data_IF_202987358089
#
_entry.id   IF_202987358089
#
_cell.length_a   1.000
_cell.length_b   1.000
_cell.length_c   1.000
_cell.angle_alpha   90.00
_cell.angle_beta   90.00
_cell.angle_gamma   90.00
#
_symmetry.space_group_name_H-M   'P 1'
#
loop_
_entity.id
_entity.type
_entity.pdbx_description
1 polymer ?
#
# COMPACT_ATOMS: atom_id res chain seq x y z
N UNK A 1 25.17 6.67 -25.78
CA UNK A 1 24.76 5.09 -25.17
C UNK A 1 23.26 5.12 -26.12
N UNK A 2 22.54 3.75 -25.41
CA UNK A 2 21.28 3.63 -26.16
C UNK A 2 20.00 4.47 -25.54
N UNK A 3 19.13 5.43 -25.72
CA UNK A 3 17.88 5.37 -24.99
C UNK A 3 17.18 4.05 -24.58
N UNK A 4 16.79 4.26 -23.12
CA UNK A 4 16.04 3.49 -22.61
C UNK A 4 14.41 4.29 -23.00
N UNK A 5 13.51 3.05 -24.08
CA UNK A 5 12.42 3.56 -23.85
C UNK A 5 11.23 3.39 -22.83
N UNK A 6 10.12 4.22 -22.28
CA UNK A 6 9.46 3.67 -21.30
C UNK A 6 8.06 3.86 -22.06
N UNK A 7 7.09 3.27 -21.86
CA UNK A 7 5.87 3.32 -22.26
C UNK A 7 4.97 3.20 -20.89
N UNK A 8 4.20 3.97 -20.84
CA UNK A 8 3.37 3.95 -18.95
C UNK A 8 1.60 3.83 -19.87
N UNK A 9 1.35 2.26 -19.94
CA UNK A 9 -0.13 2.32 -20.00
C UNK A 9 -0.96 2.66 -18.72
N UNK A 10 -1.84 3.72 -19.12
CA UNK A 10 -2.82 3.98 -18.11
C UNK A 10 -4.05 3.65 -18.77
N UNK A 11 -4.93 3.43 -17.31
CA UNK A 11 -6.29 3.21 -17.40
C UNK A 11 -7.30 3.97 -16.29
N UNK A 12 -8.14 4.55 -16.65
CA UNK A 12 -8.98 5.58 -16.03
C UNK A 12 -9.39 4.56 -14.39
N UNK A 13 -8.89 6.15 -14.18
CA UNK A 13 -8.66 6.04 -12.46
C UNK A 13 -7.48 5.82 -12.07
N UNK A 14 -6.46 5.37 -12.55
CA UNK A 14 -5.21 5.28 -12.59
C UNK A 14 -4.32 6.46 -11.14
N UNK A 15 -3.91 5.75 -10.42
CA UNK A 15 -3.10 6.73 -9.42
C UNK A 15 -2.35 8.03 -10.06
N UNK A 16 -2.69 8.97 -9.85
CA UNK A 16 -1.93 9.98 -10.68
C UNK A 16 -0.16 10.12 -9.95
N UNK A 17 -0.01 9.92 -8.79
CA UNK A 17 0.83 10.17 -7.93
C UNK A 17 1.88 8.90 -8.50
N UNK A 18 1.04 7.45 -9.20
CA UNK A 18 2.37 6.61 -9.44
C UNK A 18 3.25 6.93 -10.63
N UNK A 19 2.42 8.00 -11.66
CA UNK A 19 2.66 8.35 -12.63
C UNK A 19 4.04 9.42 -12.98
N UNK A 20 3.65 10.26 -11.95
CA UNK A 20 4.51 11.35 -11.74
C UNK A 20 5.22 11.39 -11.20
N UNK A 21 5.38 10.30 -9.58
CA UNK A 21 6.87 9.36 -8.92
C UNK A 21 7.79 8.62 -9.92
N UNK A 22 7.16 8.28 -11.33
CA UNK A 22 8.25 7.23 -12.04
C UNK A 22 8.65 8.68 -13.32
N UNK A 23 7.74 9.12 -13.45
CA UNK A 23 8.50 10.39 -15.07
C UNK A 23 9.51 11.17 -14.72
N UNK A 24 9.30 11.98 -13.86
CA UNK A 24 9.77 12.99 -13.26
C UNK A 24 11.22 12.68 -12.88
N UNK A 25 11.50 11.50 -11.94
CA UNK A 25 13.14 11.13 -11.97
C UNK A 25 13.93 11.15 -13.18
N UNK A 26 13.13 10.25 -14.10
CA UNK A 26 13.59 10.05 -15.44
C UNK A 26 14.10 11.38 -16.24
N UNK A 27 13.28 12.40 -16.34
CA UNK A 27 13.11 13.98 -16.71
C UNK A 27 14.50 14.15 -15.76
N UNK A 28 14.46 14.36 -14.47
CA UNK A 28 15.68 15.03 -13.83
C UNK A 28 17.13 14.29 -13.89
N UNK A 29 16.81 12.94 -14.15
CA UNK A 29 18.25 12.15 -14.88
C UNK A 29 18.34 12.69 -15.87
N UNK A 30 18.21 12.79 -17.06
CA UNK A 30 18.50 13.84 -18.10
C UNK A 30 19.00 14.71 -18.23
N UNK A 31 18.16 15.76 -17.44
CA UNK A 31 18.76 17.01 -17.08
C UNK A 31 20.40 17.04 -16.28
N UNK A 32 20.53 16.34 -15.10
CA UNK A 32 21.97 16.04 -14.73
C UNK A 32 22.88 15.36 -15.44
N UNK A 33 22.59 14.45 -16.40
CA UNK A 33 23.28 13.85 -16.95
C UNK A 33 23.52 14.62 -18.37
N UNK A 34 22.86 15.88 -19.17
CA UNK A 34 23.18 16.34 -20.16
C UNK A 34 22.70 15.31 -21.09
N UNK A 35 21.86 14.32 -20.89
CA UNK A 35 21.70 13.42 -22.09
C UNK A 35 20.68 13.10 -22.08
N UNK A 36 19.77 12.21 -23.24
CA UNK A 36 18.28 11.64 -23.48
C UNK A 36 18.77 10.59 -23.08
N UNK A 37 18.98 9.88 -22.12
CA UNK A 37 19.25 8.56 -21.80
C UNK A 37 18.10 8.14 -21.74
N UNK A 38 16.97 8.56 -21.66
CA UNK A 38 15.52 7.78 -20.88
C UNK A 38 14.62 9.25 -22.18
N UNK A 39 13.06 8.12 -22.87
CA UNK A 39 12.48 8.57 -23.54
C UNK A 39 11.16 8.31 -22.71
N UNK A 40 10.13 8.55 -22.51
CA UNK A 40 8.63 8.01 -22.40
C UNK A 40 7.56 8.64 -23.08
N UNK A 41 6.43 7.73 -23.08
CA UNK A 41 5.22 7.92 -23.24
C UNK A 41 3.78 7.18 -22.67
N UNK A 42 2.98 8.10 -22.80
CA UNK A 42 2.01 7.42 -22.09
C UNK A 42 1.14 6.85 -22.60
N UNK A 43 0.51 5.42 -23.14
CA UNK A 43 -0.63 4.90 -23.53
C UNK A 43 -1.60 4.50 -23.20
N UNK A 44 -2.67 4.02 -23.39
CA UNK A 44 -4.14 3.35 -23.34
C UNK A 44 -4.48 2.41 -24.07
N UNK A 45 -5.47 1.47 -23.43
CA UNK A 45 -6.13 0.45 -24.48
C UNK A 45 -6.28 0.65 -25.85
N UNK A 46 -6.67 1.64 -25.96
CA UNK A 46 -7.56 1.85 -27.23
C UNK A 46 -6.93 3.50 -27.75
N UNK A 47 -5.87 4.10 -27.13
CA UNK A 47 -5.59 5.39 -27.94
C UNK A 47 -6.40 6.95 -27.24
N UNK A 48 -7.47 6.52 -26.32
CA UNK A 48 -8.51 7.50 -25.69
C UNK A 48 -7.81 8.40 -24.71
N UNK A 49 -8.14 9.34 -24.47
CA UNK A 49 -7.56 9.81 -23.52
C UNK A 49 -7.86 9.80 -21.99
N UNK A 50 -6.93 9.64 -20.71
CA UNK A 50 -7.44 8.73 -19.84
C UNK A 50 -7.78 9.86 -18.42
N UNK A 51 -8.27 9.38 -17.82
CA UNK A 51 -8.61 10.17 -16.43
C UNK A 51 -8.10 9.59 -14.95
N UNK A 52 -7.72 10.15 -14.66
CA UNK A 52 -6.53 9.46 -13.62
C UNK A 52 -7.17 10.02 -12.30
N UNK A 53 -7.30 8.84 -11.16
CA UNK A 53 -7.78 9.18 -9.93
C UNK A 53 -8.18 10.68 -9.02
N UNK A 54 -7.54 11.61 -9.63
CA UNK A 54 -7.37 13.22 -9.18
C UNK A 54 -8.39 13.61 -10.05
N UNK A 55 -8.85 13.52 -10.89
CA UNK A 55 -9.93 13.69 -11.73
C UNK A 55 -9.12 14.78 -12.98
N UNK A 56 -8.06 14.42 -12.75
CA UNK A 56 -6.88 14.79 -14.18
C UNK A 56 -7.11 14.44 -15.50
N UNK A 57 -7.39 14.46 -16.37
CA UNK A 57 -7.04 13.84 -17.69
C UNK A 57 -6.07 13.86 -18.50
N UNK A 58 -5.18 13.15 -19.08
CA UNK A 58 -4.00 13.32 -19.50
C UNK A 58 -4.24 12.62 -21.44
N UNK A 59 -4.00 13.31 -22.41
CA UNK A 59 -3.19 12.69 -23.46
C UNK A 59 -2.48 11.63 -23.77
N UNK A 60 -2.80 10.62 -24.88
CA UNK A 60 -2.19 10.22 -24.58
C UNK A 60 -1.53 9.57 -26.01
N UNK A 61 -0.53 9.37 -26.46
CA UNK A 61 0.50 8.98 -28.05
C UNK A 61 0.10 8.16 -28.37
N UNK A 62 -0.82 6.87 -28.10
CA UNK A 62 -1.26 5.55 -29.58
C UNK A 62 -2.16 4.59 -28.31
N UNK A 63 -2.61 3.74 -29.02
CA UNK A 63 -3.00 2.73 -28.34
C UNK A 63 -1.71 1.43 -28.09
N UNK A 64 -2.37 0.34 -27.17
CA UNK A 64 -1.25 -0.06 -27.02
C UNK A 64 -0.68 -1.49 -27.86
N UNK A 65 -1.95 -1.65 -28.75
CA UNK A 65 -1.74 -2.18 -30.02
C UNK A 65 -1.45 -1.90 -30.77
N UNK A 66 -1.05 -0.81 -31.30
CA UNK A 66 -0.10 0.11 -31.47
C UNK A 66 1.62 -0.17 -31.25
N UNK A 67 1.93 -0.25 -30.22
CA UNK A 67 3.07 -0.42 -29.65
C UNK A 67 3.83 -1.74 -30.16
N UNK A 68 5.30 -1.45 -30.71
CA UNK A 68 5.83 -2.51 -31.65
C UNK A 68 6.84 -2.86 -30.74
N UNK A 69 7.50 -1.39 -30.16
CA UNK A 69 8.73 -2.31 -29.37
C UNK A 69 8.73 -0.94 -27.95
N UNK A 70 9.21 -1.35 -26.91
CA UNK A 70 9.40 -0.74 -25.53
C UNK A 70 10.17 -1.27 -25.26
N UNK A 71 11.55 -0.75 -23.95
CA UNK A 71 12.42 -1.33 -22.89
C UNK A 71 11.42 -2.17 -21.91
N UNK A 72 10.41 -1.04 -21.63
CA UNK A 72 9.83 -1.00 -20.11
C UNK A 72 8.46 -0.93 -20.61
N UNK A 73 7.67 -1.46 -20.25
CA UNK A 73 5.85 -1.46 -20.00
C UNK A 73 5.22 -0.86 -18.68
N UNK A 74 4.95 0.18 -18.31
CA UNK A 74 4.34 0.38 -16.77
C UNK A 74 3.42 0.45 -16.87
N UNK A 75 2.37 -0.37 -15.94
CA UNK A 75 0.96 -0.59 -15.90
C UNK A 75 0.46 0.16 -14.45
N UNK A 76 -0.29 1.30 -14.95
CA UNK A 76 -0.70 2.29 -14.04
C UNK A 76 -2.30 2.36 -14.27
N UNK A 77 -2.96 1.41 -13.16
CA UNK A 77 -4.68 1.14 -13.17
C UNK A 77 -4.95 0.78 -11.80
N UNK A 78 -6.36 1.42 -12.20
CA UNK A 78 -7.03 1.49 -10.24
C UNK A 78 -7.61 -0.82 -10.21
N UNK A 79 -7.53 -1.11 -9.11
CA UNK A 79 -7.80 -2.56 -9.23
C UNK A 79 -9.15 -3.79 -10.40
N UNK A 80 -10.23 -2.69 -10.69
CA UNK A 80 -10.79 -2.67 -11.43
C UNK A 80 -10.91 -2.96 -12.99
N UNK A 81 -9.17 -2.47 -13.09
CA UNK A 81 -9.07 -2.30 -14.80
C UNK A 81 -8.73 -3.89 -14.92
N UNK A 82 -9.59 -4.02 -16.46
CA UNK A 82 -9.38 -4.86 -17.30
C UNK A 82 -9.06 -4.64 -19.12
N UNK A 83 -8.87 -5.42 -19.27
CA UNK A 83 -8.40 -5.48 -20.99
C UNK A 83 -9.47 -5.66 -21.56
N UNK A 84 -10.33 -4.85 -22.42
CA UNK A 84 -11.70 -4.89 -23.26
C UNK A 84 -11.56 -5.46 -24.60
N UNK A 85 -9.76 -5.63 -25.83
CA UNK A 85 -9.97 -6.10 -26.51
C UNK A 85 -8.70 -7.29 -27.07
N UNK A 86 -9.34 -8.17 -26.71
CA UNK A 86 -8.05 -9.17 -27.41
C UNK A 86 -6.62 -8.64 -28.27
N UNK A 87 -6.79 -7.71 -28.95
CA UNK A 87 -6.06 -7.17 -29.46
C UNK A 87 -4.76 -6.65 -28.93
N UNK A 88 -5.01 -5.92 -27.87
CA UNK A 88 -4.09 -5.31 -26.81
C UNK A 88 -3.65 -7.14 -26.45
N UNK A 89 -4.15 -7.44 -25.89
CA UNK A 89 -3.29 -9.38 -25.27
C UNK A 89 -2.37 -9.99 -26.35
N UNK A 90 -2.88 -9.26 -27.50
CA UNK A 90 -1.97 -9.93 -28.66
C UNK A 90 -0.84 -9.11 -28.50
N UNK A 91 -1.09 -8.00 -28.61
CA UNK A 91 0.31 -6.80 -27.96
C UNK A 91 1.06 -7.04 -27.29
N UNK A 92 0.70 -7.02 -26.12
CA UNK A 92 1.28 -7.39 -25.06
C UNK A 92 2.24 -8.93 -25.40
N UNK A 93 1.65 -9.89 -25.48
CA UNK A 93 2.19 -10.90 -26.16
C UNK A 93 3.67 -10.61 -26.89
N UNK A 94 3.20 -10.24 -27.86
CA UNK A 94 4.31 -10.09 -28.41
C UNK A 94 5.68 -8.67 -27.80
N UNK A 95 4.69 -7.70 -27.16
CA UNK A 95 6.31 -7.60 -26.40
C UNK A 95 7.14 -8.22 -25.79
N UNK A 96 6.35 -9.01 -24.34
CA UNK A 96 6.75 -10.04 -23.88
C UNK A 96 8.18 -10.83 -24.61
N UNK A 97 7.43 -11.35 -25.81
CA UNK A 97 8.40 -12.32 -26.22
C UNK A 97 10.08 -11.64 -27.17
N UNK A 98 9.49 -10.74 -27.35
CA UNK A 98 10.25 -9.40 -27.76
C UNK A 98 11.34 -8.40 -26.51
N UNK A 99 11.14 -9.18 -25.26
CA UNK A 99 12.55 -8.77 -24.15
C UNK A 99 12.02 -7.62 -23.27
N UNK A 100 10.47 -7.18 -23.79
CA UNK A 100 9.90 -5.98 -22.80
C UNK A 100 9.77 -6.41 -21.57
N UNK A 101 10.11 -5.76 -20.40
CA UNK A 101 10.13 -6.03 -19.31
C UNK A 101 8.63 -5.12 -18.74
N UNK A 102 7.74 -5.90 -17.75
CA UNK A 102 6.43 -5.85 -17.57
C UNK A 102 6.89 -4.81 -15.93
N UNK A 103 6.60 -3.51 -15.94
CA UNK A 103 6.26 -2.66 -14.93
C UNK A 103 5.02 -2.91 -14.14
N UNK A 104 4.71 -3.34 -12.86
CA UNK A 104 2.81 -3.25 -12.33
C UNK A 104 3.00 -2.20 -11.40
N UNK A 105 2.70 -1.15 -11.07
CA UNK A 105 2.80 -0.18 -9.95
C UNK A 105 0.96 0.24 -9.41
N UNK A 106 1.14 -0.54 -7.79
CA UNK A 106 -0.40 -0.61 -7.06
C UNK A 106 -0.95 -0.87 -7.69
N UNK A 107 -2.19 -0.54 -8.06
CA UNK A 107 -3.50 -1.16 -8.49
C UNK A 107 -3.13 -2.04 -10.13
N UNK A 108 -2.01 -1.45 -10.78
CA UNK A 108 -1.68 -1.80 -12.10
C UNK A 108 -1.28 -3.96 -11.44
N UNK A 109 -0.85 -4.02 -10.99
CA UNK A 109 -0.50 -5.36 -10.89
C UNK A 109 -2.22 -6.50 -10.94
N UNK A 110 -2.71 -5.70 -11.15
CA UNK A 110 -4.31 -6.68 -11.30
C UNK A 110 -4.70 -6.47 -12.85
N UNK A 111 -4.86 -5.87 -13.81
CA UNK A 111 -4.57 -5.90 -15.26
C UNK A 111 -3.77 -6.60 -15.48
N UNK A 112 -2.00 -6.42 -15.23
CA UNK A 112 -1.00 -7.31 -15.31
C UNK A 112 -1.49 -8.81 -15.27
N UNK A 113 -2.00 -9.30 -13.98
CA UNK A 113 -2.32 -10.61 -13.22
C UNK A 113 -3.39 -11.56 -14.13
N UNK A 114 -4.46 -10.50 -14.64
CA UNK A 114 -5.24 -10.63 -15.64
C UNK A 114 -4.78 -11.19 -16.82
N UNK A 115 -3.57 -10.63 -17.44
CA UNK A 115 -3.02 -10.97 -18.75
C UNK A 115 -3.09 -12.25 -18.85
N UNK A 116 -2.30 -13.30 -17.83
CA UNK A 116 -1.93 -14.59 -17.31
C UNK A 116 -0.36 -14.46 -18.48
N UNK A 117 0.42 -13.48 -18.54
CA UNK A 117 1.38 -13.58 -18.93
C UNK A 117 2.50 -13.84 -17.87
N UNK A 118 2.40 -13.52 -16.46
CA UNK A 118 3.05 -13.07 -15.18
C UNK A 118 2.95 -15.23 -14.76
N UNK A 119 4.36 -15.30 -14.35
CA UNK A 119 4.79 -17.13 -14.17
C UNK A 119 4.66 -16.54 -12.36
N UNK A 120 4.54 -18.01 -11.87
CA UNK A 120 4.42 -17.91 -10.68
C UNK A 120 5.69 -17.68 -9.67
N UNK A 121 5.73 -16.14 -9.53
CA UNK A 121 6.54 -15.11 -9.13
C UNK A 121 5.86 -14.12 -7.98
N UNK A 122 6.57 -13.78 -6.65
CA UNK A 122 5.67 -12.95 -5.61
C UNK A 122 5.95 -11.78 -6.77
N UNK A 123 4.62 -11.20 -5.99
CA UNK A 123 3.98 -9.70 -6.62
C UNK A 123 3.81 -8.78 -5.84
N UNK A 124 4.35 -7.65 -5.38
CA UNK A 124 4.40 -6.60 -5.13
C UNK A 124 2.95 -5.93 -5.17
N UNK A 125 1.78 -6.60 -3.60
CA UNK A 125 0.80 -5.91 -4.02
C UNK A 125 0.52 -4.74 -2.29
N UNK A 126 -0.17 -3.78 -3.25
CA UNK A 126 -0.18 -2.73 -1.96
C UNK A 126 -1.30 -3.02 -1.10
N UNK A 127 -0.94 -2.66 0.17
CA UNK A 127 -1.61 -3.22 1.39
C UNK A 127 -2.93 -3.74 1.26
N UNK A 128 -3.83 -1.96 1.14
CA UNK A 128 -4.73 -1.90 1.15
C UNK A 128 -5.72 -2.55 -0.40
N UNK A 129 -4.81 -3.04 -1.26
CA UNK A 129 -5.49 -4.38 -2.20
C UNK A 129 -5.41 -5.43 -1.30
N UNK A 130 -4.56 -6.10 -1.07
CA UNK A 130 -4.11 -7.57 -0.77
C UNK A 130 -5.26 -8.27 -0.60
N UNK A 131 -6.40 -8.28 0.15
CA UNK A 131 -7.00 -9.25 0.27
C UNK A 131 -8.23 -9.23 -1.02
N UNK A 132 -8.19 -8.37 -1.70
CA UNK A 132 -9.04 -8.18 -2.70
C UNK A 132 -7.94 -9.20 -3.92
N UNK A 133 -6.89 -8.85 -4.15
CA UNK A 133 -6.34 -9.73 -4.94
C UNK A 133 -6.41 -11.00 -4.61
N UNK A 134 -5.49 -11.46 -3.45
CA UNK A 134 -5.56 -12.44 -2.84
C UNK A 134 -6.87 -13.64 -3.40
N UNK A 135 -8.12 -12.73 -3.05
CA UNK A 135 -9.34 -13.40 -3.69
C UNK A 135 -9.56 -13.90 -4.84
N UNK A 136 -9.06 -12.40 -5.76
CA UNK A 136 -9.42 -13.02 -7.48
C UNK A 136 -8.03 -13.97 -8.06
N UNK A 137 -6.93 -13.82 -7.40
CA UNK A 137 -5.75 -14.59 -7.89
C UNK A 137 -5.38 -15.55 -7.01
N UNK A 138 -5.95 -16.59 -6.31
CA UNK A 138 -5.43 -17.35 -5.65
C UNK A 138 -4.59 -18.17 -6.05
N UNK A 139 -4.32 -17.98 -6.89
CA UNK A 139 -2.66 -18.94 -7.89
C UNK A 139 -1.71 -18.09 -7.66
N UNK A 140 -1.58 -16.94 -7.88
CA UNK A 140 -0.54 -15.82 -7.34
C UNK A 140 -0.40 -15.84 -5.98
N UNK A 141 1.34 -15.60 -5.43
CA UNK A 141 1.80 -15.37 -4.38
C UNK A 141 1.88 -13.26 -3.96
N UNK A 142 1.06 -13.30 -3.21
CA UNK A 142 1.09 -11.39 -2.93
C UNK A 142 1.85 -11.55 -2.13
N UNK A 143 2.86 -10.49 -2.30
CA UNK A 143 3.74 -10.18 -1.35
C UNK A 143 3.62 -8.73 -0.57
N UNK A 144 3.90 -8.76 0.74
CA UNK A 144 4.11 -7.58 1.29
C UNK A 144 5.45 -6.42 1.27
N UNK A 145 6.37 -7.15 0.24
CA UNK A 145 7.28 -6.29 -0.02
C UNK A 145 7.16 -4.77 -0.79
N UNK A 146 7.71 -3.52 -0.58
CA UNK A 146 7.29 -2.46 -1.23
C UNK A 146 7.56 -2.95 -2.99
N UNK A 147 9.27 -3.47 -3.25
CA UNK A 147 9.62 -4.17 -4.69
C UNK A 147 9.41 -5.60 -4.75
N UNK A 148 8.84 -6.10 -5.52
CA UNK A 148 9.04 -7.66 -6.46
C UNK A 148 9.99 -7.36 -7.99
N UNK A 149 10.94 -8.03 -7.89
CA UNK A 149 11.84 -8.39 -9.39
C UNK A 149 11.82 -9.79 -9.37
N UNK A 150 11.74 -9.84 -10.08
CA UNK A 150 12.13 -11.13 -11.37
C UNK A 150 12.66 -10.92 -12.75
N UNK A 151 12.91 -11.73 -13.44
CA UNK A 151 13.60 -11.74 -14.67
C UNK A 151 13.35 -10.71 -15.58
N UNK A 152 11.63 -10.79 -15.62
CA UNK A 152 10.76 -10.09 -17.07
C UNK A 152 9.57 -9.27 -16.79
N UNK A 153 9.55 -8.87 -15.13
CA UNK A 153 8.38 -8.38 -13.93
C UNK A 153 9.17 -7.70 -12.86
N UNK A 154 8.34 -6.44 -12.57
CA UNK A 154 8.58 -5.53 -11.56
C UNK A 154 7.50 -5.11 -11.17
N UNK A 155 7.52 -5.20 -10.03
CA UNK A 155 6.30 -4.69 -9.48
C UNK A 155 6.35 -3.64 -7.81
N UNK A 156 5.68 -3.03 -7.78
CA UNK A 156 5.96 -2.16 -6.81
C UNK A 156 4.53 -1.42 -5.90
N UNK A 157 4.44 -1.63 -4.56
CA UNK A 157 3.03 -1.13 -4.02
C UNK A 157 2.22 0.27 -4.42
N UNK A 158 3.42 1.47 -4.54
CA UNK A 158 2.49 2.76 -4.93
C UNK A 158 3.85 3.12 -5.03
N UNK A 159 3.27 4.74 -5.23
CA UNK A 159 4.11 5.38 -5.95
C UNK A 159 5.27 5.66 -5.45
N UNK A 160 5.79 5.46 -4.11
CA UNK A 160 7.14 5.52 -3.12
C UNK A 160 8.63 4.35 -3.65
N UNK A 161 7.62 3.04 -3.86
CA UNK A 161 8.13 1.79 -4.74
C UNK A 161 8.30 2.36 -6.24
N UNK A 162 7.65 2.79 -7.04
CA UNK A 162 7.57 3.27 -8.48
C UNK A 162 8.83 4.30 -8.88
N UNK A 163 9.12 5.40 -8.03
CA UNK A 163 10.33 6.20 -7.49
C UNK A 163 11.67 5.14 -7.75
N UNK A 164 11.81 4.52 -6.42
CA UNK A 164 12.48 3.73 -6.12
C UNK A 164 12.98 2.43 -7.50
N UNK A 165 11.95 2.09 -8.23
CA UNK A 165 12.24 1.59 -9.52
C UNK A 165 12.98 1.95 -10.46
N UNK A 166 12.29 3.57 -10.56
CA UNK A 166 13.11 4.21 -11.72
C UNK A 166 14.43 4.99 -11.44
N UNK A 167 14.66 4.85 -9.94
CA UNK A 167 16.14 5.24 -9.69
C UNK A 167 17.33 4.20 -9.92
N UNK A 168 16.45 2.47 -9.38
CA UNK A 168 17.26 1.65 -9.80
C UNK A 168 17.70 1.51 -11.85
N UNK A 169 16.69 1.93 -12.50
CA UNK A 169 16.76 2.38 -14.08
C UNK A 169 17.83 3.35 -14.13
N UNK A 170 17.87 4.15 -13.25
CA UNK A 170 18.62 5.35 -13.66
C UNK A 170 20.00 4.65 -13.05
N UNK A 171 20.59 4.09 -11.83
CA UNK A 171 21.48 3.97 -11.79
C UNK A 171 22.35 2.78 -12.63
N UNK A 172 21.43 2.07 -13.27
CA UNK A 172 21.68 0.84 -14.55
C UNK A 172 22.45 1.50 -15.58
N UNK A 173 21.78 2.30 -15.69
CA UNK A 173 21.88 3.15 -17.02
C UNK A 173 22.97 4.38 -17.10
N UNK A 174 23.11 5.19 -15.66
CA UNK A 174 23.42 6.41 -15.81
C UNK A 174 25.12 6.30 -14.61
N UNK A 175 24.93 4.94 -13.75
CA UNK A 175 25.74 4.93 -12.65
C UNK A 175 25.04 5.74 -11.53
N UNK A 176 25.38 4.87 -9.44
CA UNK A 176 25.09 5.51 -8.85
C UNK A 176 25.13 6.71 -8.78
N UNK A 177 26.39 7.94 -9.12
CA UNK A 177 26.00 9.19 -8.60
C UNK A 177 25.09 9.76 -9.21
N UNK A 178 24.03 9.67 -10.36
CA UNK A 178 22.98 10.51 -11.03
C UNK A 178 22.28 9.93 -10.01
N UNK A 179 22.10 8.81 -9.80
CA UNK A 179 20.87 8.21 -9.26
C UNK A 179 20.46 8.97 -7.94
N UNK A 180 21.99 9.11 -7.58
CA UNK A 180 22.05 9.54 -6.02
C UNK A 180 21.46 11.31 -6.35
N UNK A 181 21.88 11.83 -7.25
CA UNK A 181 21.57 13.33 -7.62
C UNK A 181 20.14 13.31 -7.94
N UNK A 182 19.10 12.83 -8.45
CA UNK A 182 18.18 12.60 -8.37
C UNK A 182 17.40 12.58 -7.29
N UNK A 183 17.89 11.42 -6.59
CA UNK A 183 17.08 11.29 -5.19
C UNK A 183 17.17 12.11 -4.12
N UNK A 184 18.28 13.47 -4.59
CA UNK A 184 18.47 14.45 -3.44
C UNK A 184 17.71 15.54 -4.02
N UNK A 185 17.80 15.35 -5.41
CA UNK A 185 16.75 16.71 -6.14
C UNK A 185 15.38 15.97 -5.38
N UNK A 186 15.00 15.62 -5.20
CA UNK A 186 13.56 14.98 -4.74
C UNK A 186 13.72 15.24 -3.14
N UNK A 187 14.64 15.50 -2.64
CA UNK A 187 14.44 14.85 -1.25
C UNK A 187 14.06 13.55 -0.67
N UNK A 188 14.52 12.22 -1.39
CA UNK A 188 13.85 11.23 -1.14
C UNK A 188 15.26 10.61 -0.18
N UNK A 189 14.39 10.23 1.28
CA UNK A 189 15.13 9.67 1.94
C UNK A 189 15.96 8.15 1.63
N UNK A 190 17.28 8.05 1.36
CA UNK A 190 18.27 7.00 0.85
C UNK A 190 17.27 6.01 0.18
N UNK A 191 18.38 5.27 -0.99
CA UNK A 191 17.61 4.23 -1.53
C UNK A 191 17.52 2.84 -0.69
N UNK A 192 15.97 3.11 -0.54
CA UNK A 192 16.19 1.57 0.43
C UNK A 192 16.62 0.07 -0.42
N UNK A 193 16.96 -0.36 0.28
CA UNK A 193 17.59 -1.93 0.03
C UNK A 193 16.32 -2.86 -0.70
N UNK A 194 16.48 -3.85 -1.42
CA UNK A 194 15.67 -4.90 -1.69
C UNK A 194 15.09 -5.96 -0.60
N UNK A 195 14.02 -6.26 -0.47
CA UNK A 195 13.56 -7.00 1.30
C UNK A 195 12.99 -5.88 2.07
N UNK A 196 12.42 -4.54 2.16
CA UNK A 196 11.89 -3.95 2.63
C UNK A 196 9.62 -4.03 2.59
N UNK A 197 9.51 -4.33 3.78
CA UNK A 197 7.98 -4.40 3.79
C UNK A 197 7.28 -3.44 3.73
N UNK A 198 6.00 -3.23 3.65
CA UNK A 198 5.28 -2.01 3.22
C UNK A 198 4.98 -1.62 4.79
N UNK A 199 4.89 -0.35 4.92
CA UNK A 199 4.13 0.09 6.18
C UNK A 199 3.10 0.31 6.19
N UNK A 200 2.00 -0.72 7.11
CA UNK A 200 0.63 -0.31 6.67
C UNK A 200 0.06 0.31 8.34
N UNK A 201 -1.00 1.42 7.53
CA UNK A 201 -1.34 1.69 9.15
C UNK A 201 -1.75 1.43 10.33
N UNK A 202 -0.72 1.23 11.15
CA UNK A 202 -0.57 1.29 12.32
C UNK A 202 -1.22 2.23 13.42
N UNK A 203 -1.96 2.25 14.04
CA UNK A 203 -2.69 3.21 14.88
C UNK A 203 -1.20 3.55 15.82
N UNK A 204 -0.68 4.34 16.10
CA UNK A 204 0.62 4.82 16.36
C UNK A 204 -0.31 6.07 17.03
N UNK A 205 -0.53 5.63 18.38
CA UNK A 205 -1.14 7.15 19.68
C UNK A 205 0.23 7.39 19.66
N UNK A 206 0.56 8.57 18.72
CA UNK A 206 1.52 9.58 19.22
C UNK A 206 1.36 10.30 20.43
N UNK A 207 1.51 9.76 21.76
CA UNK A 207 1.67 10.05 22.70
C UNK A 207 3.41 10.76 22.30
N UNK A 208 3.43 11.95 22.45
CA UNK A 208 5.11 12.07 22.76
C UNK A 208 5.68 11.41 23.80
N UNK A 209 6.59 10.70 22.89
CA UNK A 209 7.54 9.81 24.53
C UNK A 209 7.79 10.26 25.30
N UNK A 210 8.23 11.49 25.28
CA UNK A 210 9.23 12.53 26.11
C UNK A 210 8.09 13.42 27.16
N UNK A 211 6.61 13.08 27.42
CA UNK A 211 6.29 13.58 28.00
C UNK A 211 5.28 12.49 28.79
N UNK A 212 5.29 11.37 28.92
CA UNK A 212 4.53 10.60 30.14
C UNK A 212 5.42 10.02 31.08
N UNK A 213 4.97 9.12 32.22
CA UNK A 213 6.05 8.57 32.92
C UNK A 213 6.22 7.29 32.77
N UNK A 214 7.90 7.06 32.92
CA UNK A 214 8.35 5.33 32.53
C UNK A 214 7.43 4.67 32.46
N UNK A 215 6.88 4.26 33.37
CA UNK A 215 5.73 3.18 34.14
C UNK A 215 4.73 3.26 32.96
N UNK A 216 3.95 4.30 32.45
CA UNK A 216 2.91 4.13 31.25
C UNK A 216 3.16 4.14 30.22
N UNK A 217 4.48 4.84 30.26
CA UNK A 217 5.21 4.18 29.30
C UNK A 217 5.49 2.76 29.10
N UNK A 218 6.11 2.25 29.46
CA UNK A 218 6.51 0.71 29.45
C UNK A 218 4.99 -0.13 29.57
N UNK A 219 3.91 0.23 30.24
CA UNK A 219 2.85 -0.31 30.06
C UNK A 219 2.00 -0.15 28.77
N UNK A 220 2.25 0.85 28.04
CA UNK A 220 1.69 1.04 26.57
C UNK A 220 2.16 -0.11 25.89
N UNK A 221 3.85 0.16 25.89
CA UNK A 221 4.32 -1.16 25.49
C UNK A 221 4.27 -2.24 25.18
N UNK A 222 3.86 -2.99 26.61
CA UNK A 222 3.24 -4.24 27.14
C UNK A 222 1.58 -4.68 26.59
N UNK A 223 1.11 -3.40 26.31
CA UNK A 223 -0.30 -3.34 25.70
C UNK A 223 0.20 -3.82 24.14
N UNK A 224 0.74 -3.00 23.65
CA UNK A 224 1.02 -2.82 22.40
C UNK A 224 1.39 -4.59 21.57
N UNK A 225 2.46 -5.12 22.37
CA UNK A 225 3.15 -6.42 22.31
C UNK A 225 2.10 -7.42 22.73
N UNK A 226 0.88 -7.32 23.14
CA UNK A 226 0.24 -8.09 23.74
C UNK A 226 -0.96 -8.38 23.26
N UNK A 227 -1.48 -7.31 22.25
CA UNK A 227 -2.45 -7.10 21.58
C UNK A 227 -3.65 -8.57 21.38
N UNK A 228 -2.92 -9.29 20.66
CA UNK A 228 -3.45 -10.79 20.12
C UNK A 228 -3.52 -11.56 21.38
N UNK A 229 -2.81 -11.81 22.52
CA UNK A 229 -3.03 -12.16 23.94
C UNK A 229 -2.58 -11.44 24.95
N UNK A 230 -4.17 -10.64 25.00
CA UNK A 230 -4.40 -9.75 26.25
C UNK A 230 -4.10 -9.91 27.68
N UNK A 231 -3.15 -9.26 28.10
CA UNK A 231 -2.38 -9.68 29.41
C UNK A 231 -3.51 -8.58 30.27
N UNK A 232 -4.20 -9.51 31.48
CA UNK A 232 -4.75 -8.33 32.53
C UNK A 232 -3.37 -7.29 33.23
N UNK A 233 -4.92 -6.55 33.53
CA UNK A 233 -4.26 -4.94 34.01
C UNK A 233 -3.33 -5.44 35.39
N UNK A 234 -4.20 -6.07 36.04
CA UNK A 234 -2.86 -6.69 37.30
C UNK A 234 -1.69 -6.92 36.66
N UNK A 235 -1.45 -7.86 35.75
CA UNK A 235 -0.20 -8.17 35.25
C UNK A 235 0.85 -7.31 34.80
N UNK A 236 -0.18 -6.22 33.90
CA UNK A 236 0.61 -4.98 33.25
C UNK A 236 1.17 -4.46 34.65
N UNK A 237 0.36 -4.13 35.63
CA UNK A 237 1.11 -3.19 36.69
C UNK A 237 2.08 -3.30 37.81
N UNK A 238 2.26 -5.53 37.88
CA UNK A 238 3.23 -5.61 38.54
C UNK A 238 4.52 -5.69 37.66
N UNK A 239 4.35 -6.16 36.79
CA UNK A 239 5.37 -5.95 35.55
C UNK A 239 6.04 -4.32 34.91
N UNK A 240 5.26 -3.52 35.60
CA UNK A 240 5.84 -2.04 35.45
C UNK A 240 6.24 -1.63 37.12
N UNK A 241 6.43 -2.45 38.53
CA UNK A 241 6.42 -2.53 39.60
C UNK A 241 5.00 -1.33 40.09
N UNK A 242 4.21 -1.74 39.64
CA UNK A 242 3.19 -0.54 40.44
C UNK A 242 2.35 -1.67 40.98
N UNK A 243 0.94 -0.81 42.03
CA UNK A 243 -0.22 -1.74 42.09
C UNK A 243 -1.17 -1.10 40.94
N UNK A 244 -2.20 -2.05 40.71
CA UNK A 244 -3.15 -2.05 40.16
C UNK A 244 -3.82 -0.63 40.05
N UNK A 245 -4.16 0.04 41.07
CA UNK A 245 -4.82 0.96 41.80
C UNK A 245 -3.71 2.44 40.90
N UNK A 246 -2.23 2.50 41.25
CA UNK A 246 -1.39 3.09 41.44
C UNK A 246 -1.38 3.89 40.02
N UNK A 247 -1.41 2.19 38.96
CA UNK A 247 -1.41 2.52 37.47
C UNK A 247 -2.46 3.01 36.79
N UNK A 248 -3.92 2.80 37.41
CA UNK A 248 -5.14 3.29 36.78
C UNK A 248 -4.84 5.02 37.20
N UNK A 249 -4.34 4.86 38.76
CA UNK A 249 -4.61 6.70 38.67
C UNK A 249 -3.37 7.57 37.93
N UNK A 250 -2.35 6.90 37.68
CA UNK A 250 -1.42 7.62 36.76
C UNK A 250 -1.61 7.18 35.91
N UNK A 251 -2.09 6.28 34.76
CA UNK A 251 -2.63 6.79 33.62
C UNK A 251 -3.41 7.10 32.98
N UNK A 252 -4.45 7.16 34.16
CA UNK A 252 -5.65 7.68 33.65
C UNK A 252 -4.86 9.70 33.82
N UNK A 253 -4.23 10.11 34.61
CA UNK A 253 -3.65 11.34 35.06
C UNK A 253 -2.52 11.49 33.55
N UNK A 254 -2.04 11.06 32.77
CA UNK A 254 -1.48 10.89 31.68
C UNK A 254 -2.06 10.91 30.49
N UNK A 255 -2.98 9.80 30.45
CA UNK A 255 -3.55 10.09 29.01
C UNK A 255 -4.94 10.34 28.87
N UNK A 256 -5.56 10.53 30.06
CA UNK A 256 -7.06 10.76 30.05
C UNK A 256 -7.88 9.38 30.15
N UNK A 257 -7.42 8.89 29.45
CA UNK A 257 -8.08 7.26 29.82
C UNK A 257 -7.70 6.23 31.14
N UNK A 258 -8.71 5.01 31.31
CA UNK A 258 -8.06 3.77 32.26
C UNK A 258 -7.62 2.71 31.41
N UNK A 259 -6.48 2.09 32.26
CA UNK A 259 -5.48 1.43 31.58
C UNK A 259 -6.25 0.33 30.29
N UNK A 260 -7.52 -0.03 31.40
CA UNK A 260 -8.76 -1.00 30.07
C UNK A 260 -9.19 -0.60 29.54
N UNK A 261 -9.95 0.95 29.22
CA UNK A 261 -10.30 1.29 28.09
C UNK A 261 -9.21 2.04 27.13
N UNK A 262 -8.15 2.52 27.51
CA UNK A 262 -7.00 2.76 26.29
C UNK A 262 -6.37 1.31 26.25
N UNK A 263 -6.36 0.21 26.44
CA UNK A 263 -6.24 -1.29 25.83
C UNK A 263 -7.10 -2.07 25.17
N UNK A 264 -8.30 -1.85 25.20
CA UNK A 264 -9.40 -2.27 24.72
C UNK A 264 -9.33 -0.91 22.84
N UNK A 265 -9.28 0.34 23.30
CA UNK A 265 -9.19 0.81 22.53
C UNK A 265 -7.92 0.61 21.11
N UNK A 266 -7.11 0.31 21.63
CA UNK A 266 -5.69 -0.29 20.58
C UNK A 266 -6.00 -1.75 19.99
N UNK A 267 -6.70 -2.77 20.98
CA UNK A 267 -7.66 -4.04 20.42
C UNK A 267 -8.25 -3.64 19.34
N UNK A 268 -9.31 -2.34 19.51
CA UNK A 268 -10.61 -2.44 18.44
C UNK A 268 -9.43 -1.65 17.26
N UNK A 269 -8.67 -0.94 17.38
CA UNK A 269 -8.07 0.05 16.20
C UNK A 269 -7.20 -1.74 15.49
N UNK A 270 -6.68 -2.55 15.72
CA UNK A 270 -5.93 -3.48 15.48
C UNK A 270 -7.05 -4.17 14.67
N UNK A 271 -8.70 -4.57 15.31
CA UNK A 271 -9.44 -5.13 14.78
C UNK A 271 -9.97 -4.57 13.56
N UNK A 272 -9.90 -3.28 13.63
CA UNK A 272 -10.67 -2.62 12.64
C UNK A 272 -9.41 -2.77 10.97
N UNK A 273 -8.09 -2.55 11.38
CA UNK A 273 -7.39 -3.18 10.37
C UNK A 273 -7.56 -4.79 9.57
N UNK A 274 -7.28 -5.83 10.64
CA UNK A 274 -7.81 -6.84 10.18
C UNK A 274 -9.10 -6.94 9.61
N UNK A 275 -10.23 -6.73 9.90
CA UNK A 275 -11.91 -6.06 9.26
C UNK A 275 -11.55 -5.91 8.05
N UNK A 276 -10.74 -4.37 7.81
CA UNK A 276 -11.00 -3.72 6.09
C UNK A 276 -9.69 -4.24 5.61
N UNK A 277 -8.51 -5.17 6.28
CA UNK A 277 -7.81 -5.38 5.17
C UNK A 277 -7.29 -6.25 4.89
N UNK A 278 -7.70 -7.62 5.45
CA UNK A 278 -7.70 -9.02 5.29
C UNK A 278 -8.77 -9.64 4.86
N UNK A 279 -9.01 -11.34 4.36
CA UNK A 279 -10.02 -11.54 4.32
C UNK A 279 -10.73 -12.54 5.07
N UNK A 280 -9.86 -12.60 6.54
CA UNK A 280 -10.39 -13.28 7.73
C UNK A 280 -11.76 -13.29 7.92
N UNK A 281 -12.22 -14.28 8.96
CA UNK A 281 -14.03 -14.31 9.12
C UNK A 281 -13.67 -13.13 10.85
N UNK A 282 -14.42 -12.59 10.75
CA UNK A 282 -14.51 -11.72 11.89
C UNK A 282 -14.64 -12.76 13.01
N UNK A 283 -15.26 -13.88 13.23
CA UNK A 283 -14.94 -14.28 14.45
C UNK A 283 -13.22 -15.19 14.78
N UNK A 284 -12.87 -14.73 13.93
CA UNK A 284 -10.92 -15.55 13.63
C UNK A 284 -10.66 -14.31 14.56
N UNK A 285 -11.15 -13.12 13.64
CA UNK A 285 -10.45 -11.58 13.95
C UNK A 285 -10.41 -11.44 15.84
N UNK A 286 -11.67 -11.97 15.91
CA UNK A 286 -12.28 -11.38 17.19
C UNK A 286 -11.51 -12.40 18.13
N UNK A 287 -11.37 -13.69 17.90
CA UNK A 287 -10.61 -14.53 18.53
C UNK A 287 -9.36 -14.74 19.12
N UNK A 288 -8.35 -14.06 17.71
CA UNK A 288 -7.30 -13.57 17.24
C UNK A 288 -6.84 -12.51 18.53
N UNK A 289 -7.70 -11.49 18.90
CA UNK A 289 -7.78 -10.27 19.27
C UNK A 289 -8.08 -10.56 21.11
N UNK A 290 -8.31 -11.98 21.31
CA UNK A 290 -8.35 -12.47 22.36
C UNK A 290 -10.43 -12.45 23.09
N UNK A 291 -10.89 -12.15 22.27
CA UNK A 291 -12.62 -12.21 22.28
C UNK A 291 -13.03 -13.12 22.81
N UNK A 292 -13.51 -14.13 23.48
CA UNK A 292 -13.89 -15.34 23.98
C UNK A 292 -15.51 -15.28 23.12
N UNK A 293 -16.37 -14.09 22.82
CA UNK A 293 -17.45 -13.91 22.76
C UNK A 293 -17.55 -12.61 21.65
N UNK A 294 -18.07 -13.50 20.25
CA UNK A 294 -17.80 -12.81 18.87
C UNK A 294 -19.22 -11.62 19.35
N UNK A 295 -20.05 -11.68 20.13
CA UNK A 295 -21.27 -10.82 20.21
C UNK A 295 -20.75 -9.55 21.08
N UNK A 296 -19.32 -9.81 22.16
CA UNK A 296 -18.94 -8.70 23.09
C UNK A 296 -17.76 -7.69 21.95
N UNK A 297 -17.70 -8.22 20.87
CA UNK A 297 -16.57 -8.17 20.31
C UNK A 297 -17.27 -6.80 19.37
N UNK A 298 -18.71 -7.70 18.37
CA UNK A 298 -19.19 -6.58 17.71
C UNK A 298 -19.87 -5.63 18.22
N UNK A 299 -19.90 -5.33 19.57
CA UNK A 299 -20.33 -4.56 20.23
C UNK A 299 -19.64 -3.18 20.82
N UNK A 300 -18.41 -4.12 20.97
CA UNK A 300 -17.20 -2.90 21.25
C UNK A 300 -16.61 -2.04 19.88
N UNK A 301 -16.30 -3.19 18.65
CA UNK A 301 -16.51 -2.52 17.58
C UNK A 301 -17.38 -1.34 17.10
N UNK A 302 -18.76 -2.17 17.12
CA UNK A 302 -19.59 -0.80 16.68
C UNK A 302 -19.64 0.04 17.75
N UNK A 303 -19.09 0.76 18.99
CA UNK A 303 -19.07 1.38 20.01
C UNK A 303 -18.14 2.13 19.65
N UNK A 304 -17.01 1.62 19.11
CA UNK A 304 -15.64 2.09 18.39
C UNK A 304 -15.71 3.27 16.93
N UNK A 305 -16.29 2.34 16.43
CA UNK A 305 -16.51 3.18 14.98
C UNK A 305 -17.66 3.12 14.29
N UNK A 306 -18.95 3.19 15.07
CA UNK A 306 -19.93 3.53 14.88
C UNK A 306 -20.79 2.61 13.24
N UNK A 307 -20.29 1.43 13.06
CA UNK A 307 -20.90 0.63 12.03
C UNK A 307 -20.80 -0.49 13.13
N UNK A 308 -20.62 -1.69 12.14
CA UNK A 308 -20.71 -3.43 11.75
C UNK A 308 -19.16 -3.74 11.53
N UNK A 309 -18.36 -4.66 12.00
CA UNK A 309 -17.60 -5.03 11.44
C UNK A 309 -17.62 -5.34 9.83
N UNK A 310 -18.74 -6.22 9.10
CA UNK A 310 -19.29 -6.39 8.43
C UNK A 310 -19.43 -5.50 7.33
N UNK A 311 -20.14 -4.71 7.60
CA UNK A 311 -20.53 -3.09 6.88
C UNK A 311 -19.44 -2.22 6.57
N UNK A 312 -18.16 -2.07 7.79
CA UNK A 312 -17.06 -1.51 7.11
C UNK A 312 -16.25 -2.42 6.35
N UNK A 313 -15.84 -3.51 6.38
CA UNK A 313 -15.60 -4.29 5.13
C UNK A 313 -15.96 -4.40 3.81
N UNK A 314 -17.32 -4.17 3.57
CA UNK A 314 -18.32 -4.31 2.21
C UNK A 314 -18.32 -3.00 1.72
N UNK A 315 -18.29 -1.58 2.86
CA UNK A 315 -17.70 -0.17 2.38
C UNK A 315 -16.45 -0.40 1.84
N UNK A 316 -15.44 -0.33 2.54
CA UNK A 316 -13.62 -0.95 2.27
C UNK A 316 -13.46 -1.37 0.74
N UNK A 317 -14.41 -3.00 0.60
CA UNK A 317 -14.36 -3.49 -0.24
C UNK A 317 -15.44 -2.73 -2.11
N UNK A 318 -15.96 -2.00 -1.52
CA UNK A 318 -16.65 -1.39 -2.95
C UNK A 318 -15.64 -0.18 -3.11
N UNK A 319 -15.03 0.80 -2.34
CA UNK A 319 -14.26 1.72 -2.80
C UNK A 319 -12.81 1.14 -3.19
N UNK A 320 -12.48 -0.06 -3.25
CA UNK A 320 -11.32 -0.92 -3.83
C UNK A 320 -11.89 -1.07 -5.42
N UNK A 321 -13.06 -1.46 -5.43
CA UNK A 321 -13.47 -2.48 -6.50
C UNK A 321 -14.61 -1.01 -7.40
N UNK A 322 -15.29 0.06 -6.43
CA UNK A 322 -15.57 1.14 -7.68
C UNK A 322 -15.40 2.33 -7.69
N UNK A 323 -14.10 2.25 -6.42
CA UNK A 323 -13.44 3.67 -6.37
C UNK A 323 -14.32 4.82 -6.31
N UNK A 324 -14.86 5.19 -5.96
CA UNK A 324 -16.13 6.72 -5.95
C UNK A 324 -16.56 6.41 -4.70
N UNK A 325 -16.55 5.75 -3.71
CA UNK A 325 -16.62 5.75 -2.35
C UNK A 325 -15.40 6.39 -1.39
N UNK A 326 -15.57 7.33 0.11
CA UNK A 326 -14.43 7.65 0.60
C UNK A 326 -13.91 6.28 1.39
N UNK A 327 -12.45 6.15 2.00
CA UNK A 327 -12.79 5.38 2.65
C UNK A 327 -12.35 5.51 4.31
N UNK A 328 -13.04 4.48 4.67
CA UNK A 328 -13.50 4.41 6.27
C UNK A 328 -12.40 5.66 7.16
N UNK A 329 -12.55 6.11 7.54
CA UNK A 329 -11.24 6.68 8.69
C UNK A 329 -10.89 5.60 9.52
N UNK A 330 -9.71 5.02 9.56
CA UNK A 330 -9.42 4.57 10.71
C UNK A 330 -9.34 5.06 12.20
N UNK A 331 -9.80 7.00 12.11
CA UNK A 331 -9.49 7.62 13.41
C UNK A 331 -11.39 7.73 13.48
N UNK A 332 -11.65 8.07 14.43
CA UNK A 332 -13.04 8.48 14.51
C UNK A 332 -12.47 9.78 15.57
N UNK A 333 -13.08 11.18 14.75
CA UNK A 333 -12.74 12.30 15.76
C UNK A 333 -13.47 12.05 16.85
N UNK A 334 -12.59 12.16 18.12
CA UNK A 334 -13.12 12.28 19.13
C UNK A 334 -13.55 13.61 19.69
N UNK A 335 -13.68 14.45 18.65
CA UNK A 335 -14.86 16.09 18.69
C UNK A 335 -15.93 16.60 18.79
N UNK A 336 -16.50 15.60 19.08
CA UNK A 336 -18.07 15.65 18.79
C UNK A 336 -19.12 15.25 20.09
N UNK A 337 -18.77 16.27 20.79
CA UNK A 337 -19.51 15.24 21.90
C UNK A 337 -19.09 16.96 23.37
#
# INVERSE_FOLDING_TARGET
MKTTHISFLIFDGFPMACLTSMIEPLRVANEVSGTDSFSWQLISENGAPVTASAAITFDVAAAVSALTETDYLVFLAPPKAHFQNEQSLGALRHLSRHGCVFCAVSGGVFPLARTKLVSAVPLSVHWCYRATFEKEFPDYLASDQIIEVAQSFITASGAAGGFEVVLNFIEEQLGSHVSTEVACWFQHPMMRKSGIRQITPVPDESFTKESLPAAVSEAIALMQSHINDPLAIEDIADAVGLTSRHLERLFKSSTGHSPFAFYRTLRMKAARQLVLYTNEKISIIAEELGYSQLRVFRRHYQASFTTSPEDDRRQINLYRVEGNISLPSLWTDETAG
#
